data_IF_605661449204
#
_entry.id   IF_605661449204
#
_cell.length_a   1.000
_cell.length_b   1.000
_cell.length_c   1.000
_cell.angle_alpha   90.00
_cell.angle_beta   90.00
_cell.angle_gamma   90.00
#
_symmetry.space_group_name_H-M   'P 1'
#
loop_
_entity.id
_entity.type
_entity.pdbx_description
1 polymer ?
#
# COMPACT_ATOMS: atom_id res chain seq x y z
N UNK A 1 -5.59 -16.33 -13.52
CA UNK A 1 -6.02 -15.50 -12.44
C UNK A 1 -5.39 -16.04 -11.43
N UNK A 2 -4.21 -15.22 -10.73
CA UNK A 2 -3.97 -15.99 -9.52
C UNK A 2 -5.12 -16.61 -8.44
N UNK A 3 -4.64 -17.63 -8.17
CA UNK A 3 -5.92 -18.58 -6.81
C UNK A 3 -5.36 -17.76 -5.86
N UNK A 4 -6.51 -16.86 -5.31
CA UNK A 4 -6.32 -16.36 -4.11
C UNK A 4 -7.38 -16.92 -2.72
N UNK A 5 -6.71 -17.55 -1.91
CA UNK A 5 -7.37 -17.71 -0.67
C UNK A 5 -8.45 -16.98 -0.27
N UNK A 6 -9.53 -17.89 0.01
CA UNK A 6 -10.93 -17.46 0.46
C UNK A 6 -10.61 -16.46 1.93
N UNK A 7 -10.76 -15.67 2.39
CA UNK A 7 -10.49 -15.38 3.52
C UNK A 7 -11.64 -14.80 4.49
N UNK A 8 -11.43 -15.40 6.43
CA UNK A 8 -11.99 -16.05 6.91
C UNK A 8 -12.03 -14.93 8.46
N UNK A 9 -12.92 -15.32 9.12
CA UNK A 9 -12.96 -14.60 10.14
C UNK A 9 -11.52 -14.70 11.19
N UNK A 10 -10.98 -14.21 11.67
CA UNK A 10 -9.29 -14.01 12.47
C UNK A 10 -8.56 -13.67 11.52
N UNK A 11 -8.71 -13.93 9.95
CA UNK A 11 -7.48 -13.01 8.90
C UNK A 11 -7.34 -11.99 9.51
N UNK A 12 -6.42 -11.26 9.05
CA UNK A 12 -5.63 -9.98 9.49
C UNK A 12 -5.90 -8.90 8.77
N UNK A 13 -6.03 -7.33 8.52
CA UNK A 13 -6.40 -6.74 7.70
C UNK A 13 -5.24 -5.87 7.76
N UNK A 14 -4.20 -4.87 6.78
CA UNK A 14 -3.86 -4.07 6.79
C UNK A 14 -3.03 -3.13 5.40
N UNK A 15 -2.88 -2.13 6.06
CA UNK A 15 -2.66 -1.13 4.70
C UNK A 15 -0.97 -1.66 4.71
N UNK A 16 -0.99 -0.79 3.01
CA UNK A 16 0.40 -0.75 2.62
C UNK A 16 1.75 -0.33 3.05
N UNK A 17 2.52 -0.22 2.70
CA UNK A 17 4.05 0.80 3.66
C UNK A 17 3.77 2.16 2.71
N UNK A 18 2.95 2.32 1.65
CA UNK A 18 2.96 3.53 0.99
C UNK A 18 3.77 5.16 1.69
N UNK A 19 2.89 5.03 2.59
CA UNK A 19 3.40 6.06 3.28
C UNK A 19 4.54 6.01 4.11
N UNK A 20 5.03 5.25 4.70
CA UNK A 20 6.70 5.13 5.28
C UNK A 20 7.59 5.09 4.16
N UNK A 21 7.57 4.58 3.15
CA UNK A 21 8.74 4.83 2.21
C UNK A 21 8.56 5.76 1.34
N UNK A 22 7.22 6.67 1.10
CA UNK A 22 7.33 8.04 0.25
C UNK A 22 7.94 8.88 1.65
N UNK A 23 8.34 8.71 2.70
CA UNK A 23 8.92 9.47 4.03
C UNK A 23 10.10 9.52 3.08
N UNK A 24 10.49 7.62 3.46
CA UNK A 24 12.28 7.20 3.00
C UNK A 24 12.35 8.53 1.62
N UNK A 25 11.71 7.81 0.67
CA UNK A 25 11.93 8.66 -0.93
C UNK A 25 12.48 10.18 -0.70
N UNK A 26 11.34 10.87 0.12
CA UNK A 26 11.58 12.23 0.41
C UNK A 26 12.68 12.67 1.16
N UNK A 27 12.92 12.30 1.83
CA UNK A 27 14.72 12.22 2.47
C UNK A 27 15.49 11.74 2.04
N UNK A 28 15.56 10.80 1.52
CA UNK A 28 17.03 10.10 0.36
C UNK A 28 17.06 11.34 -0.60
N UNK A 29 16.10 11.81 -1.26
CA UNK A 29 16.10 12.99 -1.84
C UNK A 29 16.22 14.14 -1.84
N UNK A 30 15.78 14.58 0.01
CA UNK A 30 16.34 15.59 -0.09
C UNK A 30 17.95 15.63 0.42
N UNK A 31 18.11 14.90 0.64
CA UNK A 31 19.76 14.37 1.05
C UNK A 31 20.73 14.83 -0.40
N UNK A 32 20.02 14.00 -1.66
CA UNK A 32 20.89 14.13 -2.87
C UNK A 32 20.94 15.74 -3.10
N UNK A 33 19.22 16.40 -3.25
CA UNK A 33 19.24 17.91 -3.59
C UNK A 33 20.36 18.64 -2.64
N UNK A 34 20.66 18.40 -1.30
CA UNK A 34 21.24 19.17 -0.18
C UNK A 34 22.94 19.22 -0.71
N UNK A 35 23.06 17.92 -1.32
CA UNK A 35 24.66 17.56 -1.45
C UNK A 35 25.12 18.57 -3.15
N UNK A 36 24.01 18.03 -3.93
CA UNK A 36 23.97 18.91 -5.42
C UNK A 36 24.64 20.62 -5.11
N UNK A 37 23.20 20.79 -4.30
CA UNK A 37 23.36 22.46 -4.12
C UNK A 37 24.66 22.59 -3.62
N UNK A 38 25.19 22.61 -2.50
CA UNK A 38 26.17 22.59 -1.64
C UNK A 38 27.87 22.14 -2.50
N UNK A 39 27.74 21.97 -3.60
CA UNK A 39 28.56 21.62 -3.96
C UNK A 39 29.32 20.34 -4.29
N UNK A 40 28.92 19.49 -3.49
CA UNK A 40 29.57 17.61 -3.13
C UNK A 40 29.37 17.24 -4.15
N UNK A 41 28.66 17.41 -5.05
CA UNK A 41 28.53 16.49 -6.56
C UNK A 41 29.55 16.35 -7.50
N UNK A 42 30.72 17.01 -7.32
CA UNK A 42 31.36 16.95 -8.72
C UNK A 42 32.16 15.25 -8.92
N UNK A 43 31.56 14.54 -8.59
CA UNK A 43 31.50 12.90 -8.80
C UNK A 43 30.28 12.40 -9.63
N UNK A 44 28.96 13.26 -9.46
CA UNK A 44 28.23 12.38 -10.17
C UNK A 44 28.35 13.58 -11.86
N UNK A 45 28.83 14.25 -12.21
CA UNK A 45 29.09 15.27 -12.99
C UNK A 45 29.81 15.59 -14.02
N UNK A 46 30.27 13.67 -14.47
CA UNK A 46 31.09 13.17 -15.56
C UNK A 46 29.90 12.79 -16.61
N UNK A 47 28.90 12.20 -16.39
CA UNK A 47 27.45 11.54 -16.61
C UNK A 47 26.04 12.52 -17.04
N UNK A 48 25.71 13.33 -15.90
CA UNK A 48 24.56 14.03 -15.91
C UNK A 48 24.65 15.66 -16.52
N UNK A 49 26.11 15.95 -16.81
CA UNK A 49 26.15 17.54 -17.14
C UNK A 49 25.93 18.30 -18.21
N UNK A 50 25.09 16.78 -18.94
CA UNK A 50 25.04 17.73 -20.46
C UNK A 50 23.89 17.94 -20.80
N UNK A 51 22.89 17.68 -19.88
CA UNK A 51 21.45 17.67 -20.69
C UNK A 51 20.40 18.63 -20.13
N UNK A 52 20.41 19.11 -18.91
CA UNK A 52 19.60 20.29 -18.16
C UNK A 52 20.21 21.67 -17.38
N UNK A 53 20.53 22.65 -18.40
CA UNK A 53 21.09 23.64 -17.68
C UNK A 53 21.02 23.84 -15.86
N UNK A 54 22.39 23.92 -15.67
CA UNK A 54 22.58 24.64 -13.89
C UNK A 54 21.68 25.88 -13.73
N UNK A 55 20.58 26.44 -14.64
CA UNK A 55 19.39 27.01 -13.63
C UNK A 55 18.47 26.61 -13.24
N UNK A 56 17.97 25.73 -13.79
CA UNK A 56 16.77 24.92 -13.59
C UNK A 56 16.69 24.30 -12.44
N UNK A 57 18.00 24.20 -11.74
CA UNK A 57 17.85 23.56 -10.27
C UNK A 57 17.88 24.81 -9.28
N UNK A 58 17.65 25.67 -9.74
CA UNK A 58 17.49 27.40 -9.25
C UNK A 58 16.20 27.05 -7.64
N UNK A 59 15.09 26.58 -7.95
CA UNK A 59 13.86 26.31 -7.06
C UNK A 59 13.29 25.08 -7.78
N UNK A 60 12.63 24.76 -8.76
CA UNK A 60 11.63 24.40 -10.20
C UNK A 60 12.30 22.41 -9.54
N UNK A 61 13.32 22.64 -10.29
CA UNK A 61 14.44 21.16 -10.52
C UNK A 61 14.42 20.59 -9.01
N UNK A 62 15.15 21.42 -8.04
CA UNK A 62 15.08 20.67 -6.82
C UNK A 62 13.41 20.43 -6.12
N UNK A 63 12.79 20.72 -6.11
CA UNK A 63 11.50 20.89 -5.84
C UNK A 63 10.78 19.07 -6.19
N UNK A 64 11.25 19.13 -7.94
CA UNK A 64 10.59 18.32 -8.60
C UNK A 64 11.62 16.81 -8.41
N UNK A 65 12.66 17.15 -7.97
CA UNK A 65 13.46 15.50 -7.37
C UNK A 65 13.28 15.10 -5.90
N UNK A 66 12.73 16.17 -5.37
CA UNK A 66 12.41 16.23 -4.20
C UNK A 66 10.97 15.46 -4.55
N UNK A 67 9.97 15.81 -4.87
CA UNK A 67 8.75 15.32 -4.98
C UNK A 67 8.86 13.85 -5.74
N UNK A 68 9.48 13.70 -6.76
CA UNK A 68 9.69 12.63 -7.82
C UNK A 68 10.53 11.70 -6.21
N UNK A 69 11.64 11.57 -5.80
CA UNK A 69 12.09 10.89 -4.59
C UNK A 69 10.51 10.45 -3.86
N UNK A 70 9.80 11.58 -3.00
CA UNK A 70 8.81 11.44 -2.74
C UNK A 70 7.37 9.72 -3.45
N UNK A 71 7.36 10.26 -4.67
CA UNK A 71 6.46 9.47 -5.07
C UNK A 71 7.30 8.00 -5.79
N UNK A 72 8.20 8.00 -6.26
CA UNK A 72 9.22 6.84 -6.09
C UNK A 72 8.66 5.89 -4.53
N UNK A 73 9.05 6.37 -3.54
CA UNK A 73 9.01 5.69 -2.29
C UNK A 73 7.72 5.51 -2.12
N UNK A 74 6.67 6.13 -2.40
CA UNK A 74 5.12 5.69 -2.58
C UNK A 74 4.36 4.37 -3.36
N UNK A 75 5.28 4.26 -4.39
CA UNK A 75 4.96 3.25 -5.49
C UNK A 75 5.63 2.14 -4.53
N UNK A 76 7.09 2.36 -4.39
CA UNK A 76 7.51 1.36 -3.64
C UNK A 76 6.70 0.53 -2.44
N UNK A 77 6.19 1.35 -1.63
CA UNK A 77 5.72 1.17 -0.32
C UNK A 77 4.20 0.43 -1.01
N UNK A 78 3.75 0.99 -1.78
CA UNK A 78 2.22 0.52 -2.01
C UNK A 78 2.39 -1.09 -2.71
N UNK A 79 3.68 -1.12 -2.83
CA UNK A 79 3.97 -3.20 -3.45
C UNK A 79 4.24 -3.83 -2.13
N UNK A 80 4.33 -3.18 -0.82
CA UNK A 80 5.18 -4.10 0.43
C UNK A 80 3.78 -3.73 1.78
N UNK A 81 3.47 -4.97 1.79
CA UNK A 81 2.19 -4.82 3.31
C UNK A 81 3.21 -4.36 4.32
N UNK A 82 2.39 -3.92 4.69
CA UNK A 82 2.51 -2.84 6.27
C UNK A 82 2.31 -3.81 7.42
N UNK A 83 1.91 -3.24 8.41
CA UNK A 83 1.72 -3.88 9.80
C UNK A 83 0.03 -4.64 9.47
N UNK A 84 -0.33 -5.40 10.52
CA UNK A 84 -1.67 -5.48 10.58
C UNK A 84 -2.13 -4.55 11.09
N UNK A 85 -3.65 -3.98 10.67
CA UNK A 85 -3.86 -2.89 11.75
C UNK A 85 -4.95 -3.03 12.18
N UNK A 86 -5.93 -4.67 12.36
CA UNK A 86 -6.94 -5.61 12.67
C UNK A 86 -6.95 -6.65 12.11
N UNK A 87 -8.60 -7.34 12.10
CA UNK A 87 -8.84 -8.72 12.06
C UNK A 87 -10.27 -8.55 11.70
N UNK A 88 -10.83 -9.45 10.95
CA UNK A 88 -12.30 -9.53 10.47
C UNK A 88 -12.58 -10.65 11.76
N UNK A 89 -13.72 -9.53 12.36
CA UNK A 89 -14.61 -10.06 14.09
C UNK A 89 -15.78 -10.84 13.21
N UNK A 90 -16.78 -10.78 12.45
CA UNK A 90 -17.58 -11.73 11.86
C UNK A 90 -17.62 -12.47 10.79
N UNK A 91 -17.99 -13.72 10.69
CA UNK A 91 -17.95 -14.31 9.32
C UNK A 91 -19.55 -14.85 9.00
N UNK A 92 -19.93 -15.69 8.22
CA UNK A 92 -20.83 -16.91 7.80
C UNK A 92 -21.34 -17.79 9.16
N UNK A 93 -22.21 -17.62 9.76
CA UNK A 93 -23.10 -18.76 10.71
C UNK A 93 -22.60 -20.31 10.07
N UNK A 94 -23.05 -20.43 8.87
CA UNK A 94 -23.15 -21.95 8.41
C UNK A 94 -21.80 -22.30 7.44
N UNK A 95 -21.10 -20.95 6.95
CA UNK A 95 -20.01 -21.50 5.98
C UNK A 95 -18.44 -21.50 6.66
N UNK A 96 -17.63 -22.46 6.89
CA UNK A 96 -16.75 -22.74 6.92
C UNK A 96 -15.72 -22.99 5.89
N UNK A 97 -14.34 -22.39 6.68
CA UNK A 97 -13.36 -22.29 5.18
C UNK A 97 -11.88 -22.61 6.40
N UNK A 98 -11.60 -23.69 6.14
CA UNK A 98 -10.53 -24.60 7.19
C UNK A 98 -11.09 -24.69 8.47
N UNK A 99 -12.38 -24.62 9.34
CA UNK A 99 -13.23 -24.64 10.32
C UNK A 99 -13.24 -23.53 10.66
N UNK A 100 -12.64 -21.84 10.39
CA UNK A 100 -13.11 -20.56 10.51
C UNK A 100 -13.89 -20.34 9.86
N UNK A 101 -15.23 -19.06 10.12
CA UNK A 101 -16.40 -18.51 9.27
C UNK A 101 -15.77 -18.08 8.20
N UNK A 102 -16.74 -18.18 7.36
CA UNK A 102 -16.12 -17.80 5.80
C UNK A 102 -16.65 -16.36 6.14
N UNK A 103 -15.39 -15.13 5.49
CA UNK A 103 -15.86 -13.63 5.43
C UNK A 103 -16.19 -13.36 4.02
N UNK A 104 -17.42 -12.60 4.37
CA UNK A 104 -18.02 -11.74 2.89
C UNK A 104 -17.75 -10.17 2.67
N UNK A 105 -17.91 -9.45 1.14
CA UNK A 105 -17.32 -8.56 1.08
C UNK A 105 -19.27 -7.64 1.65
N UNK A 106 -19.37 -6.51 2.26
CA UNK A 106 -20.47 -5.83 2.55
C UNK A 106 -21.37 -5.73 3.52
N UNK A 107 -20.63 -7.23 4.40
CA UNK A 107 -21.31 -7.54 5.69
C UNK A 107 -21.09 -8.02 7.05
N UNK A 108 -19.77 -8.52 6.46
CA UNK A 108 -18.81 -8.88 7.77
C UNK A 108 -17.95 -7.65 8.10
N UNK A 109 -17.39 -7.74 9.68
CA UNK A 109 -17.00 -6.34 10.21
C UNK A 109 -15.22 -6.93 10.30
N UNK A 110 -14.69 -5.31 10.12
CA UNK A 110 -13.32 -5.51 10.75
C UNK A 110 -12.56 -4.36 11.67
N UNK A 111 -11.99 -5.34 12.58
CA UNK A 111 -11.74 -4.44 13.57
C UNK A 111 -10.53 -3.25 13.59
N UNK A 112 -11.32 -2.06 12.77
CA UNK A 112 -11.15 -1.19 12.04
C UNK A 112 -11.66 -0.03 12.27
N UNK A 113 -12.30 0.23 13.51
CA UNK A 113 -13.63 1.65 13.02
C UNK A 113 -14.93 1.04 12.76
N UNK A 114 -15.23 -0.24 13.23
CA UNK A 114 -16.41 -1.22 12.82
C UNK A 114 -16.81 -1.44 11.72
N UNK A 115 -15.57 -1.00 10.14
CA UNK A 115 -16.06 -1.01 8.87
C UNK A 115 -15.88 -2.59 8.49
N UNK A 116 -16.79 -2.49 7.12
CA UNK A 116 -16.42 -3.44 6.25
C UNK A 116 -15.57 -3.83 5.46
N UNK A 117 -15.63 -5.16 4.88
CA UNK A 117 -14.56 -5.55 3.67
C UNK A 117 -15.90 -5.15 2.48
N UNK A 118 -15.07 -4.31 2.02
CA UNK A 118 -15.61 -3.12 0.38
C UNK A 118 -15.49 -4.50 -0.06
N UNK A 119 -14.33 -5.11 -0.91
CA UNK A 119 -14.75 -5.80 -1.86
C UNK A 119 -14.80 -7.57 -2.01
N UNK A 120 -15.02 -8.31 -3.28
CA UNK A 120 -15.44 -9.69 -2.89
C UNK A 120 -14.99 -10.22 -4.20
N UNK A 121 -15.58 -11.73 -4.12
CA UNK A 121 -15.63 -12.52 -5.36
C UNK A 121 -16.79 -11.94 -6.23
N UNK A 122 -16.36 -11.62 -7.39
CA UNK A 122 -17.35 -11.53 -8.60
C UNK A 122 -18.24 -12.34 -8.74
N UNK A 123 -18.45 -14.03 -8.46
CA UNK A 123 -19.36 -14.96 -9.00
C UNK A 123 -19.54 -15.92 -8.12
N UNK A 124 -18.68 -15.87 -6.90
CA UNK A 124 -18.80 -16.85 -5.59
C UNK A 124 -19.30 -16.58 -4.60
N UNK A 125 -20.31 -16.68 -3.93
CA UNK A 125 -21.22 -15.95 -2.83
C UNK A 125 -21.72 -16.81 -2.11
N UNK A 126 -21.03 -16.75 -0.68
CA UNK A 126 -21.70 -17.17 1.07
C UNK A 126 -22.73 -16.55 1.82
N UNK A 127 -23.59 -16.83 1.78
CA UNK A 127 -25.24 -16.18 2.34
C UNK A 127 -25.66 -15.47 1.77
N UNK A 128 -25.30 -15.27 0.15
CA UNK A 128 -26.10 -14.26 -1.11
C UNK A 128 -25.00 -12.75 -0.81
N UNK A 129 -24.26 -12.76 -0.39
CA UNK A 129 -22.55 -11.78 -0.07
C UNK A 129 -21.67 -12.26 -1.00
N UNK A 130 -20.98 -11.76 -1.63
CA UNK A 130 -19.43 -11.81 -2.28
C UNK A 130 -18.67 -12.77 -1.55
N UNK A 131 -18.29 -13.84 -1.68
CA UNK A 131 -17.20 -14.08 -0.84
C UNK A 131 -15.95 -13.20 -0.92
N UNK A 132 -15.47 -12.80 0.43
CA UNK A 132 -14.14 -12.11 0.49
C UNK A 132 -12.80 -13.14 0.28
N UNK A 133 -11.83 -12.43 -0.12
CA UNK A 133 -10.31 -13.32 -0.36
C UNK A 133 -9.29 -12.35 -0.46
N UNK A 134 -8.19 -13.56 -0.04
CA UNK A 134 -7.22 -12.49 0.71
C UNK A 134 -6.94 -11.59 -0.22
N UNK A 135 -6.37 -9.97 -0.24
CA UNK A 135 -5.86 -9.04 -0.86
C UNK A 135 -7.33 -7.80 -1.38
N UNK A 136 -8.83 -8.65 -1.05
CA UNK A 136 -9.51 -7.83 -1.32
C UNK A 136 -9.40 -6.53 -0.49
N UNK A 137 -10.26 -5.48 -0.53
CA UNK A 137 -9.93 -4.21 0.12
C UNK A 137 -11.25 -3.98 1.11
N UNK A 138 -11.07 -3.70 2.38
CA UNK A 138 -11.69 -3.18 3.08
C UNK A 138 -12.37 -1.57 2.93
N UNK A 139 -13.30 -0.96 3.47
CA UNK A 139 -13.38 0.67 3.78
C UNK A 139 -12.44 1.85 4.37
N UNK A 140 -11.55 0.85 4.87
CA UNK A 140 -10.19 2.25 5.18
C UNK A 140 -9.42 1.74 4.18
N UNK A 141 -9.80 1.27 3.24
CA UNK A 141 -8.06 0.72 2.02
C UNK A 141 -7.41 0.24 2.68
N UNK A 142 -7.38 -0.75 4.00
CA UNK A 142 -6.49 -1.97 4.32
C UNK A 142 -6.88 -2.96 3.27
N UNK A 143 -6.33 -3.99 3.19
CA UNK A 143 -6.62 -5.54 1.90
C UNK A 143 -6.49 -6.37 2.70
N UNK A 144 -7.17 -7.63 2.99
CA UNK A 144 -7.40 -9.00 3.71
C UNK A 144 -5.71 -9.64 3.64
N UNK A 145 -5.67 -10.03 4.73
CA UNK A 145 -4.07 -11.12 4.75
C UNK A 145 -4.60 -11.98 5.54
N UNK A 146 -3.45 -12.52 5.60
CA UNK A 146 -3.82 -14.14 5.76
C UNK A 146 -2.84 -14.70 6.91
N UNK A 147 -3.45 -15.26 8.33
CA UNK A 147 -2.85 -15.60 9.32
C UNK A 147 -2.51 -16.80 9.23
#
# INVERSE_FOLDING_TARGET
MPIELAARAGDEIGHTKAVEWMKVGLVIAGAVVATVLTGGLAAVAAGATLTVGGAMLATGGAMAAVAGGGMLGLHLGETQKGPSCGVIETGSEDTFIEGREAARAGIDIVDHDDELIATGAATVFVNRAPLGRISEETQCGGKLIRT
#
